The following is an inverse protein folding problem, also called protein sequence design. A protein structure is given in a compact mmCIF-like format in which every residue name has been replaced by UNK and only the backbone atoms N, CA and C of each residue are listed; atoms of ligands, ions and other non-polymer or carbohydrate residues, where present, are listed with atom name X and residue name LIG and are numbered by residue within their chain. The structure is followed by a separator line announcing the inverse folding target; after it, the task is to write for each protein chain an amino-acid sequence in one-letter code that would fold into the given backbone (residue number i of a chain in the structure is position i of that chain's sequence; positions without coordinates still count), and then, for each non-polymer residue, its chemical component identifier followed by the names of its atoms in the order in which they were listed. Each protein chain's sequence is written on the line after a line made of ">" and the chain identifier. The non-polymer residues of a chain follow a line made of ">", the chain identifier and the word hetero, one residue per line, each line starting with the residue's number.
data_IF_669851043135
#
_entry.id   IF_669851043135
#
_cell.length_a   1.000
_cell.length_b   1.000
_cell.length_c   1.000
_cell.angle_alpha   90.00
_cell.angle_beta   90.00
_cell.angle_gamma   90.00
#
_symmetry.space_group_name_H-M   'P 1'
#
loop_
_entity.id
_entity.type
_entity.pdbx_description
1 polymer ?
#
# COMPACT_ATOMS: atom_id res chain seq x y z
N UNK A 1 -13.81 -9.78 -3.95
CA UNK A 1 -12.67 -9.56 -3.47
C UNK A 1 -11.50 -8.75 -3.28
N UNK A 2 -11.59 -7.66 -4.68
CA UNK A 2 -10.90 -6.94 -5.05
C UNK A 2 -11.42 -5.62 -3.94
N UNK A 3 -13.04 -4.87 -4.34
CA UNK A 3 -13.32 -3.87 -3.61
C UNK A 3 -13.31 -3.63 -1.92
N UNK A 4 -12.95 -4.95 -1.35
CA UNK A 4 -12.33 -4.90 -0.01
C UNK A 4 -11.24 -4.47 0.10
N UNK A 5 -9.80 -5.23 -0.68
CA UNK A 5 -8.68 -4.69 -0.23
C UNK A 5 -8.55 -3.28 -0.55
N UNK A 6 -9.35 -2.48 -2.17
CA UNK A 6 -9.72 -1.49 -2.14
C UNK A 6 -10.14 -0.29 -1.35
N UNK A 7 -11.09 -0.45 -0.88
CA UNK A 7 -11.67 -0.28 0.31
C UNK A 7 -10.73 0.06 1.72
N UNK A 8 -9.82 -0.86 1.54
CA UNK A 8 -8.80 -1.05 3.27
C UNK A 8 -7.56 -0.13 2.53
N UNK A 9 -7.42 0.52 1.80
CA UNK A 9 -6.58 1.56 1.02
C UNK A 9 -6.99 2.60 1.46
N UNK A 10 -8.13 3.32 2.27
CA UNK A 10 -8.73 3.84 2.81
C UNK A 10 -8.96 4.07 4.32
N UNK A 11 -8.58 3.08 4.86
CA UNK A 11 -9.09 2.57 6.06
C UNK A 11 -8.48 3.52 7.03
N UNK A 12 -8.80 3.65 8.42
CA UNK A 12 -8.27 5.11 9.68
C UNK A 12 -7.01 4.49 10.29
N UNK A 13 -6.96 3.19 10.03
CA UNK A 13 -5.45 2.46 10.44
C UNK A 13 -4.37 2.69 9.38
N UNK A 14 -3.45 2.83 9.77
CA UNK A 14 -2.32 3.20 9.00
C UNK A 14 -1.73 1.70 8.89
N UNK A 15 -1.74 0.35 9.32
CA UNK A 15 -1.23 -0.67 9.27
C UNK A 15 -2.16 -1.49 8.11
N UNK A 16 -3.40 -1.34 8.29
CA UNK A 16 -4.64 -1.86 7.60
C UNK A 16 -4.33 -1.38 5.98
N UNK A 17 -3.81 -0.12 5.77
CA UNK A 17 -3.85 0.62 4.49
C UNK A 17 -2.19 -0.53 3.89
N UNK A 18 -1.08 0.10 5.20
CA UNK A 18 -0.39 -0.55 4.22
C UNK A 18 -0.48 -2.16 4.04
N UNK A 19 -0.67 -3.26 4.68
CA UNK A 19 -0.77 -4.18 4.12
C UNK A 19 -1.92 -4.97 2.90
N UNK A 20 -2.93 -3.71 2.78
CA UNK A 20 -4.03 -3.52 1.68
C UNK A 20 -2.76 -3.25 0.49
N UNK A 21 -1.99 -2.23 0.59
CA UNK A 21 -0.99 -1.62 -0.33
C UNK A 21 0.17 -2.74 -1.03
N UNK A 22 0.43 -3.41 0.44
CA UNK A 22 1.58 -4.74 -0.08
C UNK A 22 1.19 -5.73 -0.79
N UNK A 23 -0.51 -5.85 -0.27
CA UNK A 23 -1.04 -7.08 -1.08
C UNK A 23 -0.94 -6.37 -2.29
N UNK A 24 -1.47 -5.55 -2.82
CA UNK A 24 -1.88 -5.51 -3.73
C UNK A 24 -0.99 -5.11 -5.15
N UNK A 25 0.61 -5.07 -4.31
CA UNK A 25 1.91 -5.07 -4.81
C UNK A 25 2.45 -6.30 -5.27
N UNK A 26 1.69 -7.71 -4.22
CA UNK A 26 2.26 -8.85 -4.72
C UNK A 26 1.75 -9.39 -5.37
N UNK A 27 0.72 -9.06 -5.90
CA UNK A 27 -0.36 -9.98 -6.73
C UNK A 27 0.41 -9.76 -8.26
N UNK A 28 -0.21 -11.15 -8.99
CA UNK A 28 0.34 -11.47 -10.23
C UNK A 28 -0.30 -10.76 -11.30
N UNK A 29 -1.76 -10.87 -10.85
CA UNK A 29 -3.08 -9.88 -11.73
C UNK A 29 -3.89 -9.05 -11.23
N UNK A 30 -2.91 -7.97 -11.20
CA UNK A 30 -3.62 -6.23 -10.86
C UNK A 30 -3.36 -5.33 -12.15
N UNK A 31 -4.44 -4.85 -12.37
CA UNK A 31 -4.62 -3.90 -13.20
C UNK A 31 -3.87 -2.56 -13.02
N UNK A 32 -2.66 -1.70 -13.93
CA UNK A 32 -1.99 -0.78 -13.49
C UNK A 32 -2.94 0.50 -13.00
N UNK A 33 -3.79 0.42 -12.69
CA UNK A 33 -4.75 1.77 -11.80
C UNK A 33 -4.68 0.97 -10.83
N UNK A 34 -5.00 -0.01 -10.27
CA UNK A 34 -4.91 -0.55 -8.88
C UNK A 34 -3.63 -0.16 -8.58
N UNK A 35 -2.72 -0.53 -8.84
CA UNK A 35 -1.06 -0.87 -8.78
C UNK A 35 -0.87 0.69 -8.55
N UNK A 36 -1.39 1.88 -9.67
CA UNK A 36 -0.70 2.73 -8.84
C UNK A 36 -1.74 3.46 -7.62
N UNK A 37 -2.71 3.09 -7.72
CA UNK A 37 -3.41 3.36 -6.11
C UNK A 37 -2.55 2.73 -4.91
N UNK A 38 -2.13 1.59 -5.10
CA UNK A 38 -1.02 1.31 -3.87
C UNK A 38 0.07 1.88 -3.83
N UNK A 39 0.64 1.87 -5.13
CA UNK A 39 2.00 3.09 -5.11
C UNK A 39 2.02 4.10 -4.52
N UNK A 40 1.09 5.01 -4.67
CA UNK A 40 0.34 6.29 -4.22
C UNK A 40 0.57 5.99 -2.80
N UNK A 41 -0.23 5.39 -2.10
CA UNK A 41 -0.24 5.18 -1.00
C UNK A 41 1.29 4.54 0.10
N UNK A 42 2.20 3.92 -0.71
CA UNK A 42 3.34 3.37 -0.21
C UNK A 42 4.20 4.90 -0.28
N UNK A 43 3.97 5.66 -1.34
CA UNK A 43 5.00 6.80 -1.30
C UNK A 43 4.44 8.18 -0.15
N UNK A 44 3.09 7.89 -0.26
CA UNK A 44 2.67 8.53 1.14
C UNK A 44 3.44 8.57 2.49
N UNK A 45 3.61 6.81 2.77
CA UNK A 45 4.06 6.63 3.89
C UNK A 45 5.61 6.48 3.77
N UNK A 46 6.47 6.67 2.61
CA UNK A 46 7.87 7.29 2.88
C UNK A 46 7.63 8.52 3.58
N UNK A 47 6.71 9.63 3.52
CA UNK A 47 6.97 10.71 3.57
C UNK A 47 6.15 11.20 5.32
N UNK A 48 5.97 9.78 5.88
CA UNK A 48 5.47 9.76 7.25
C UNK A 48 6.48 10.27 8.29
N UNK A 49 6.42 10.51 9.29
CA UNK A 49 7.12 10.81 10.64
C UNK A 49 7.19 9.90 10.77
N UNK A 50 6.71 8.85 10.91
CA UNK A 50 6.65 7.15 11.46
C UNK A 50 7.81 6.64 11.26
N UNK A 51 9.06 6.25 11.86
CA UNK A 51 9.89 5.73 10.59
C UNK A 51 9.25 4.03 10.67
N UNK A 52 8.60 3.13 11.49
CA UNK A 52 8.00 2.35 10.90
C UNK A 52 7.80 2.13 9.55
N UNK A 53 6.62 2.94 9.23
CA UNK A 53 5.83 2.87 8.05
C UNK A 53 6.59 3.48 7.20
N UNK A 54 7.92 4.26 7.43
CA UNK A 54 8.88 4.75 6.16
C UNK A 54 9.50 3.39 5.66
N UNK A 55 10.10 2.97 6.74
CA UNK A 55 11.07 1.42 6.39
C UNK A 55 10.03 0.30 5.73
N UNK A 56 8.75 0.30 6.42
CA UNK A 56 7.84 -0.90 5.19
C UNK A 56 7.61 -0.49 3.93
N UNK A 57 7.74 1.23 3.85
CA UNK A 57 6.89 1.42 2.23
C UNK A 57 8.43 1.27 1.37
N UNK A 58 9.41 1.55 2.02
CA UNK A 58 10.34 1.56 1.00
C UNK A 58 11.01 0.18 0.64
N UNK A 59 11.16 -1.22 1.50
CA UNK A 59 11.18 -1.91 1.58
C UNK A 59 10.46 -2.85 0.50
N UNK A 60 8.65 -2.78 0.56
CA UNK A 60 7.66 -3.04 -0.53
C UNK A 60 8.06 -2.25 -1.61
N UNK A 61 8.25 -1.13 -1.50
CA UNK A 61 8.66 -0.63 -3.24
C UNK A 61 10.07 -0.99 -3.88
N UNK A 62 10.72 -1.64 -2.88
CA UNK A 62 12.11 -2.30 -3.49
C UNK A 62 12.32 -3.49 -3.52
N UNK A 63 11.18 -4.22 -3.71
CA UNK A 63 10.55 -5.67 -4.07
C UNK A 63 11.06 -5.74 -5.26
#
# INVERSE_FOLDING_TARGET
>A
MYDFIDSCLRHKNEMVIYEAASTIVSLKCVTPKELSSAVNVLQLFISSPKPVLRYAAVRTLNK
#
